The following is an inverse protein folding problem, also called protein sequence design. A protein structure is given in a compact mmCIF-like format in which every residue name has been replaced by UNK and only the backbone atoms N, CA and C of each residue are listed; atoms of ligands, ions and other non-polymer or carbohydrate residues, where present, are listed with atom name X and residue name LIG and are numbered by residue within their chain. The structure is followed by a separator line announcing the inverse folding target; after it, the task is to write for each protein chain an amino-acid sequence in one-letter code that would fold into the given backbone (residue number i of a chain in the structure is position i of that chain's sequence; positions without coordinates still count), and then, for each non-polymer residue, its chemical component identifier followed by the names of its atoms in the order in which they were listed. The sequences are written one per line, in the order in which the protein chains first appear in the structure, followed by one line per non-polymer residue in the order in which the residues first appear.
data_IF_637316686670
#
_entry.id   IF_637316686670
#
_cell.length_a   1.000
_cell.length_b   1.000
_cell.length_c   1.000
_cell.angle_alpha   90.00
_cell.angle_beta   90.00
_cell.angle_gamma   90.00
#
_symmetry.space_group_name_H-M   'P 1'
#
loop_
_entity.id
_entity.type
_entity.pdbx_description
1 polymer ?
#
# COMPACT_ATOMS: atom_id res chain seq x y z
N UNK A 1 52.32 27.87 30.16
CA UNK A 1 51.90 29.54 30.34
C UNK A 1 50.18 28.83 30.62
N UNK A 2 49.37 30.13 31.42
CA UNK A 2 48.42 29.97 32.43
C UNK A 2 47.00 30.33 32.07
N UNK A 3 45.77 29.45 31.92
CA UNK A 3 44.83 30.45 32.04
C UNK A 3 44.58 31.33 33.64
N UNK A 4 44.00 32.65 32.73
CA UNK A 4 42.78 32.61 33.93
C UNK A 4 41.50 33.32 33.42
N UNK A 5 40.15 33.23 34.01
CA UNK A 5 39.11 32.99 34.32
C UNK A 5 37.87 34.55 33.62
N UNK A 6 37.14 34.66 34.12
CA UNK A 6 35.88 34.45 34.13
C UNK A 6 34.68 35.97 33.80
N UNK A 7 33.53 35.38 33.49
CA UNK A 7 32.22 36.19 33.84
C UNK A 7 31.60 37.67 33.81
N UNK A 8 30.63 37.89 33.62
CA UNK A 8 29.43 37.72 34.97
C UNK A 8 28.20 36.86 34.89
N UNK A 9 27.42 36.22 35.78
CA UNK A 9 26.27 35.96 35.55
C UNK A 9 25.26 37.49 35.78
N UNK A 10 24.01 37.04 35.66
CA UNK A 10 22.86 37.86 36.30
C UNK A 10 22.20 37.27 36.49
N UNK A 11 21.68 37.34 37.89
CA UNK A 11 20.73 36.79 38.56
C UNK A 11 19.86 37.75 39.32
N UNK A 12 18.98 38.33 38.91
CA UNK A 12 18.20 38.71 40.43
C UNK A 12 16.22 38.42 40.16
N UNK A 13 16.21 37.49 40.75
CA UNK A 13 15.31 37.84 42.43
C UNK A 13 13.92 38.04 42.25
N UNK A 14 12.75 37.40 42.10
CA UNK A 14 11.49 36.63 43.02
C UNK A 14 11.10 37.78 43.69
N UNK A 15 9.96 37.51 43.29
CA UNK A 15 8.57 37.63 44.25
C UNK A 15 7.28 36.85 43.62
N UNK A 16 6.35 36.73 43.61
CA UNK A 16 6.03 35.94 45.13
C UNK A 16 4.34 36.41 45.31
N UNK A 17 3.30 35.83 44.67
CA UNK A 17 1.77 35.85 45.73
C UNK A 17 1.22 34.58 45.20
N UNK A 18 1.24 34.06 46.30
CA UNK A 18 0.37 32.83 46.95
C UNK A 18 -1.14 33.78 47.01
N UNK A 19 -2.03 33.51 46.47
CA UNK A 19 -3.69 33.39 47.26
C UNK A 19 -4.41 32.30 46.69
N UNK A 20 -4.86 32.04 47.80
CA UNK A 20 -5.97 30.66 47.89
C UNK A 20 -6.64 31.01 48.61
N UNK A 21 -8.26 31.43 47.71
CA UNK A 21 -9.65 30.99 48.39
C UNK A 21 -10.14 30.58 47.31
N UNK A 22 -10.84 29.49 47.82
CA UNK A 22 -12.13 28.30 47.88
C UNK A 22 -13.16 28.90 46.91
N UNK A 23 -13.37 27.87 46.18
CA UNK A 23 -14.61 27.19 45.71
C UNK A 23 -15.94 28.24 45.49
N UNK A 24 -16.62 27.91 43.97
CA UNK A 24 -17.84 27.28 43.51
C UNK A 24 -18.01 26.79 42.68
N UNK A 25 -19.11 25.51 42.93
CA UNK A 25 -19.95 24.11 41.56
C UNK A 25 -19.70 24.70 40.04
N UNK A 26 -19.36 23.85 39.11
CA UNK A 26 -20.65 23.62 38.48
C UNK A 26 -20.20 22.06 37.61
N UNK A 27 -20.66 21.35 38.13
CA UNK A 27 -20.11 19.65 37.41
C UNK A 27 -21.01 19.53 36.30
N UNK A 28 -20.08 19.14 35.51
CA UNK A 28 -20.33 18.59 34.11
C UNK A 28 -19.99 17.49 33.92
N UNK A 29 -20.84 16.28 34.40
CA UNK A 29 -20.54 14.98 34.36
C UNK A 29 -20.31 14.96 32.53
N UNK A 30 -18.88 14.81 32.19
CA UNK A 30 -18.86 13.73 30.72
C UNK A 30 -18.31 12.17 30.86
N UNK A 31 -19.72 11.88 30.36
CA UNK A 31 -19.76 10.11 30.93
C UNK A 31 -18.66 9.74 30.03
N UNK A 32 -17.53 10.16 30.38
CA UNK A 32 -16.33 8.86 29.50
C UNK A 32 -16.88 7.55 29.22
N UNK A 33 -17.30 7.23 28.19
CA UNK A 33 -17.25 5.91 27.14
C UNK A 33 -15.85 5.68 26.75
N UNK A 34 -15.50 5.25 27.07
CA UNK A 34 -13.71 4.59 27.02
C UNK A 34 -14.70 3.38 26.11
N UNK A 35 -14.64 4.09 24.58
CA UNK A 35 -14.88 3.05 23.46
C UNK A 35 -13.16 2.01 23.87
N UNK A 36 -13.32 0.56 24.48
CA UNK A 36 -12.02 0.20 24.31
C UNK A 36 -11.55 0.01 22.87
N UNK A 37 -10.53 0.89 21.64
CA UNK A 37 -10.39 0.14 20.70
C UNK A 37 -9.63 -0.89 21.28
N UNK A 38 -9.98 -1.92 21.37
CA UNK A 38 -9.40 -3.11 21.21
C UNK A 38 -8.02 -3.38 19.77
N UNK A 39 -7.34 -2.96 20.37
CA UNK A 39 -5.29 -3.22 19.75
C UNK A 39 -5.48 -4.52 19.48
N UNK A 40 -5.54 -5.19 18.79
CA UNK A 40 -5.72 -6.78 17.99
C UNK A 40 -4.09 -6.79 17.86
N UNK A 41 -3.68 -7.14 18.95
CA UNK A 41 -2.30 -8.31 18.31
C UNK A 41 -2.72 -8.92 17.40
N UNK A 42 -2.19 -8.95 15.60
CA UNK A 42 -1.66 -9.60 15.07
C UNK A 42 -1.81 -11.24 15.36
N UNK A 43 -3.09 -12.00 15.54
CA UNK A 43 -2.88 -13.64 15.66
C UNK A 43 -2.86 -13.64 13.91
N UNK A 44 -1.90 -14.73 13.83
CA UNK A 44 -1.39 -14.96 12.55
C UNK A 44 -2.92 -16.11 11.95
N UNK A 45 -3.35 -15.45 11.19
CA UNK A 45 -4.52 -15.85 10.58
C UNK A 45 -4.11 -16.99 9.78
N UNK A 46 -4.39 -18.65 9.11
CA UNK A 46 -4.53 -19.24 8.18
C UNK A 46 -5.42 -18.52 7.20
N UNK A 47 -4.44 -18.26 5.93
CA UNK A 47 -4.63 -17.56 4.81
C UNK A 47 -6.19 -18.18 4.53
N UNK A 48 -6.54 -19.29 4.05
CA UNK A 48 -8.11 -19.92 4.12
C UNK A 48 -8.77 -19.53 4.59
N UNK A 49 -8.93 -18.85 6.32
CA UNK A 49 -9.20 -18.28 7.17
C UNK A 49 -9.73 -17.05 6.93
N UNK A 50 -8.95 -16.52 6.31
CA UNK A 50 -9.11 -15.00 5.85
C UNK A 50 -9.94 -14.70 4.69
N UNK A 51 -9.63 -15.41 4.04
CA UNK A 51 -10.39 -15.86 2.33
C UNK A 51 -11.68 -16.15 2.98
N UNK A 52 -12.27 -17.18 3.52
CA UNK A 52 -13.48 -17.78 4.24
C UNK A 52 -14.01 -15.88 5.34
N UNK A 53 -13.46 -15.23 5.89
CA UNK A 53 -13.87 -14.47 6.59
C UNK A 53 -14.34 -13.46 5.74
N UNK A 54 -13.51 -12.82 4.75
CA UNK A 54 -14.10 -11.98 3.46
C UNK A 54 -15.29 -12.33 2.94
N UNK A 55 -15.30 -14.09 2.52
CA UNK A 55 -16.77 -14.44 1.49
C UNK A 55 -17.99 -14.48 2.41
N UNK A 56 -17.72 -14.58 3.56
CA UNK A 56 -18.79 -14.65 4.66
C UNK A 56 -19.18 -13.46 5.42
N UNK A 57 -18.76 -12.08 4.41
CA UNK A 57 -18.57 -10.88 5.17
C UNK A 57 -18.32 -10.23 6.99
N UNK A 58 -17.84 -11.29 7.10
CA UNK A 58 -17.15 -11.42 8.84
C UNK A 58 -15.96 -9.78 9.04
N UNK A 59 -14.74 -10.39 7.77
CA UNK A 59 -13.85 -9.19 7.43
C UNK A 59 -14.39 -7.82 6.74
N UNK A 60 -14.06 -6.81 7.85
CA UNK A 60 -14.50 -5.94 7.17
C UNK A 60 -13.57 -4.53 7.54
N UNK A 61 -12.27 -5.00 7.61
CA UNK A 61 -11.51 -4.21 7.95
C UNK A 61 -10.07 -4.33 6.91
N UNK A 62 -9.20 -3.62 7.24
CA UNK A 62 -8.35 -4.08 5.90
C UNK A 62 -7.49 -4.57 6.09
N UNK A 63 -7.03 -5.18 4.85
CA UNK A 63 -5.77 -7.22 4.90
C UNK A 63 -4.67 -6.68 5.59
N UNK A 64 -4.42 -5.46 5.54
CA UNK A 64 -3.10 -5.34 6.16
C UNK A 64 -2.51 -5.74 7.57
N UNK A 65 -1.26 -6.17 7.92
CA UNK A 65 -1.37 -7.13 9.12
C UNK A 65 -2.14 -8.50 9.05
N UNK A 66 -2.72 -8.91 8.53
CA UNK A 66 -4.05 -10.14 9.12
C UNK A 66 -2.94 -11.55 8.58
N UNK A 67 -2.18 -12.20 7.57
CA UNK A 67 -1.55 -12.80 7.70
C UNK A 67 -0.12 -12.36 7.37
N UNK A 68 0.78 -11.98 8.23
CA UNK A 68 2.21 -12.03 8.20
C UNK A 68 3.14 -13.16 7.27
N UNK A 69 4.08 -12.76 6.62
CA UNK A 69 4.57 -13.25 5.55
C UNK A 69 3.96 -13.93 4.47
N UNK A 70 2.89 -13.76 4.61
CA UNK A 70 1.85 -14.39 3.28
C UNK A 70 1.50 -13.12 2.48
N UNK A 71 1.35 -13.47 0.93
CA UNK A 71 1.55 -12.54 0.04
C UNK A 71 0.39 -11.67 0.10
N UNK A 72 0.23 -10.56 -0.59
CA UNK A 72 -1.42 -10.09 -0.83
C UNK A 72 -1.32 -9.85 -2.49
N UNK A 73 -2.22 -9.57 -3.01
CA UNK A 73 -2.41 -9.52 -4.41
C UNK A 73 -3.35 -8.11 -4.68
N UNK A 74 -3.11 -7.37 -5.47
CA UNK A 74 -3.90 -6.24 -5.99
C UNK A 74 -4.60 -7.26 -6.93
N UNK A 75 -6.32 -6.65 -7.34
CA UNK A 75 -7.00 -7.67 -8.24
C UNK A 75 -7.47 -6.65 -9.03
N UNK A 76 -7.32 -6.74 -9.99
CA UNK A 76 -7.80 -6.23 -11.53
C UNK A 76 -8.75 -7.15 -12.56
N UNK A 77 -9.47 -7.03 -12.69
CA UNK A 77 -10.71 -8.17 -13.60
C UNK A 77 -10.74 -7.02 -15.29
N UNK A 78 -11.31 -7.67 -16.17
CA UNK A 78 -11.48 -7.24 -17.10
C UNK A 78 -12.14 -8.03 -17.91
N UNK A 79 -13.15 -7.71 -19.17
CA UNK A 79 -12.74 -8.42 -20.19
C UNK A 79 -12.07 -9.32 -21.46
N UNK A 80 -12.50 -10.09 -21.23
CA UNK A 80 -11.36 -10.88 -22.22
C UNK A 80 -10.67 -10.73 -23.30
N UNK A 81 -11.57 -9.39 -24.47
CA UNK A 81 -10.95 -9.08 -25.26
C UNK A 81 -9.78 -7.70 -24.82
N UNK A 82 -9.71 -7.34 -23.80
CA UNK A 82 -8.68 -6.80 -23.24
C UNK A 82 -7.47 -7.39 -22.71
N UNK A 83 -8.10 -8.27 -22.01
CA UNK A 83 -6.49 -9.02 -21.49
C UNK A 83 -5.28 -9.21 -22.25
N UNK A 84 -5.36 -9.68 -23.54
CA UNK A 84 -3.87 -9.58 -23.82
C UNK A 84 -3.01 -8.46 -24.04
N UNK A 85 -4.09 -7.49 -24.16
CA UNK A 85 -3.21 -5.97 -24.40
C UNK A 85 -2.82 -5.65 -22.49
N UNK A 86 -3.64 -6.18 -21.86
CA UNK A 86 -3.33 -5.80 -20.44
C UNK A 86 -1.79 -6.49 -19.48
N UNK A 87 -1.82 -8.01 -20.58
CA UNK A 87 -0.48 -9.03 -20.08
C UNK A 87 0.61 -8.09 -21.04
N UNK A 88 0.62 -7.48 -22.18
CA UNK A 88 1.42 -7.13 -22.57
C UNK A 88 1.85 -5.55 -22.07
N UNK A 89 0.85 -4.98 -21.67
CA UNK A 89 1.21 -3.74 -20.36
C UNK A 89 2.07 -4.36 -18.83
N UNK A 90 1.62 -5.50 -18.40
CA UNK A 90 2.13 -5.48 -17.16
C UNK A 90 4.25 -6.11 -17.54
N UNK A 91 3.69 -6.94 -19.10
CA UNK A 91 5.51 -7.06 -19.23
C UNK A 91 5.70 -6.08 -19.83
N UNK A 92 5.69 -5.18 -19.99
CA UNK A 92 6.07 -4.19 -21.09
C UNK A 92 7.32 -2.76 -19.43
N UNK A 93 5.94 -3.40 -18.23
CA UNK A 93 5.73 -2.21 -17.12
C UNK A 93 5.54 -2.84 -15.60
N UNK A 94 7.12 -4.03 -15.68
CA UNK A 94 6.80 -5.12 -14.27
C UNK A 94 7.30 -4.61 -13.42
N UNK A 95 7.89 -3.53 -13.22
CA UNK A 95 8.14 -2.81 -11.73
C UNK A 95 6.86 -2.47 -10.88
N UNK A 96 5.85 -1.42 -11.63
CA UNK A 96 4.41 -0.94 -11.39
C UNK A 96 3.15 -1.86 -11.59
N UNK A 97 3.29 -3.03 -12.18
CA UNK A 97 2.76 -3.78 -12.74
C UNK A 97 2.76 -5.21 -12.90
N UNK A 98 3.60 -5.89 -11.53
CA UNK A 98 4.23 -7.10 -11.52
C UNK A 98 2.94 -8.50 -11.36
N UNK A 99 2.69 -8.65 -12.98
CA UNK A 99 2.22 -9.84 -12.91
C UNK A 99 2.13 -11.00 -12.32
N UNK A 100 1.77 -11.48 -11.50
CA UNK A 100 2.16 -12.64 -10.12
C UNK A 100 1.12 -13.87 -10.68
N UNK A 101 0.13 -13.64 -11.12
CA UNK A 101 -1.33 -14.93 -11.33
C UNK A 101 -2.34 -14.02 -12.39
N UNK A 102 -2.83 -14.50 -12.97
CA UNK A 102 -3.99 -14.50 -13.93
C UNK A 102 -5.61 -15.71 -13.63
N UNK A 103 -6.39 -15.94 -13.69
CA UNK A 103 -7.68 -16.48 -14.00
C UNK A 103 -7.37 -17.89 -14.74
N UNK A 104 -7.05 -19.16 -14.26
CA UNK A 104 -6.71 -20.05 -15.30
C UNK A 104 -6.78 -20.40 -16.83
N UNK A 105 -8.24 -19.89 -16.97
CA UNK A 105 -9.02 -19.84 -18.57
C UNK A 105 -10.49 -18.55 -17.91
N UNK A 106 -10.50 -17.66 -19.34
CA UNK A 106 -11.50 -16.70 -18.89
C UNK A 106 -13.02 -17.17 -18.49
N UNK A 107 -13.45 -16.76 -17.67
CA UNK A 107 -14.73 -16.89 -17.13
C UNK A 107 -14.60 -17.64 -15.67
N UNK A 108 -12.92 -18.17 -15.80
CA UNK A 108 -12.65 -18.81 -14.60
C UNK A 108 -12.59 -18.03 -13.01
N UNK A 109 -13.30 -18.26 -12.11
CA UNK A 109 -13.24 -17.34 -11.23
C UNK A 109 -12.80 -18.53 -9.71
N UNK A 110 -12.93 -19.88 -9.68
CA UNK A 110 -11.94 -20.56 -9.35
C UNK A 110 -10.70 -21.29 -9.12
N UNK A 111 -9.50 -21.00 -10.15
CA UNK A 111 -8.78 -21.32 -10.58
C UNK A 111 -7.90 -20.72 -10.72
N UNK A 112 -6.05 -20.21 -10.46
CA UNK A 112 -5.75 -19.49 -11.07
C UNK A 112 -4.13 -19.91 -11.98
N UNK A 113 -3.55 -19.24 -12.97
CA UNK A 113 -2.34 -19.72 -13.60
C UNK A 113 -1.42 -18.86 -12.82
N UNK A 114 -0.19 -19.70 -12.00
CA UNK A 114 0.91 -18.74 -11.80
C UNK A 114 1.66 -18.11 -12.52
N UNK A 115 2.45 -17.25 -12.17
CA UNK A 115 3.68 -16.43 -13.55
C UNK A 115 5.13 -16.50 -12.74
N UNK A 116 4.71 -16.89 -11.58
CA UNK A 116 5.57 -17.03 -10.55
C UNK A 116 6.83 -18.30 -10.98
N UNK A 117 8.22 -18.52 -11.54
CA UNK A 117 8.50 -19.31 -11.56
C UNK A 117 8.57 -20.35 -10.47
N UNK A 118 8.27 -22.15 -10.66
CA UNK A 118 8.44 -22.79 -9.67
C UNK A 118 7.41 -23.42 -8.56
N UNK A 119 5.98 -21.67 -8.89
CA UNK A 119 5.24 -21.87 -7.84
C UNK A 119 3.81 -22.58 -8.80
N UNK A 120 3.24 -23.64 -8.58
CA UNK A 120 1.60 -23.84 -9.40
C UNK A 120 1.11 -22.55 -8.89
N UNK A 121 -0.49 -22.31 -9.66
CA UNK A 121 -1.54 -21.80 -9.54
C UNK A 121 -1.96 -22.39 -8.01
N UNK A 122 -2.07 -23.49 -7.73
CA UNK A 122 -2.60 -24.09 -5.60
C UNK A 122 -1.79 -23.70 -5.04
N UNK A 123 -0.19 -23.96 -5.34
CA UNK A 123 0.86 -23.30 -4.49
C UNK A 123 0.69 -22.22 -4.17
N UNK A 124 0.13 -21.13 -5.09
CA UNK A 124 0.08 -19.49 -5.13
C UNK A 124 -1.66 -19.44 -4.14
N UNK A 125 -2.32 -19.87 -4.34
CA UNK A 125 -3.58 -19.87 -3.54
C UNK A 125 -4.81 -20.92 -4.02
N UNK A 126 -5.06 -21.27 -2.70
CA UNK A 126 -5.92 -22.96 -3.39
C UNK A 126 -7.42 -22.40 -2.66
N UNK A 127 -8.57 -23.48 -3.17
CA UNK A 127 -9.70 -22.93 -3.11
C UNK A 127 -10.52 -21.45 -2.88
N UNK A 128 -9.92 -21.12 -3.89
CA UNK A 128 -10.36 -19.51 -4.23
C UNK A 128 -12.03 -19.17 -4.74
N UNK A 129 -12.42 -18.38 -4.40
CA UNK A 129 -13.31 -17.97 -5.40
C UNK A 129 -12.89 -16.11 -5.28
N UNK A 130 -12.03 -15.82 -6.39
CA UNK A 130 -12.15 -14.50 -6.83
C UNK A 130 -12.77 -13.33 -6.65
N UNK A 131 -14.24 -13.54 -7.20
CA UNK A 131 -15.69 -12.66 -6.40
C UNK A 131 -16.02 -12.56 -5.65
N UNK A 132 -15.67 -13.21 -4.48
CA UNK A 132 -15.76 -13.10 -2.53
C UNK A 132 -14.89 -13.09 -1.65
N UNK A 133 -13.28 -13.83 -2.50
CA UNK A 133 -12.44 -13.81 -1.43
C UNK A 133 -11.55 -12.81 -1.11
N UNK A 134 -11.90 -11.32 -1.38
CA UNK A 134 -11.19 -10.02 -0.86
C UNK A 134 -12.50 -9.53 -0.51
N UNK A 135 -12.22 -8.85 0.65
CA UNK A 135 -13.30 -8.47 1.40
C UNK A 135 -13.71 -7.30 1.15
N UNK A 136 -13.60 -6.19 0.15
CA UNK A 136 -14.53 -5.26 -0.41
C UNK A 136 -13.81 -5.32 -2.04
N UNK A 137 -14.57 -4.91 -3.03
CA UNK A 137 -14.03 -4.52 -4.40
C UNK A 137 -14.73 -3.20 -4.70
N UNK A 138 -14.55 -2.98 -5.69
CA UNK A 138 -15.23 -1.53 -6.60
C UNK A 138 -15.23 -2.34 -8.08
N UNK A 139 -16.48 -1.77 -8.60
CA UNK A 139 -17.01 -2.13 -10.42
C UNK A 139 -17.27 -0.83 -10.88
N UNK A 140 -16.19 -0.80 -11.73
CA UNK A 140 -16.56 -0.23 -12.87
C UNK A 140 -17.52 -0.30 -14.35
N UNK A 141 -18.10 0.58 -14.86
CA UNK A 141 -18.84 0.41 -16.38
C UNK A 141 -18.04 1.58 -16.97
N UNK A 142 -18.19 0.71 -18.22
CA UNK A 142 -17.12 1.58 -19.44
C UNK A 142 -16.26 2.86 -18.14
N UNK A 143 -14.83 2.11 -18.11
CA UNK A 143 -14.27 2.82 -17.18
C UNK A 143 -14.53 3.69 -16.30
N UNK A 144 -15.89 3.94 -15.71
CA UNK A 144 -16.36 4.58 -14.98
C UNK A 144 -17.10 3.98 -13.53
N UNK A 145 -16.66 4.80 -12.25
CA UNK A 145 -16.60 4.21 -11.24
C UNK A 145 -18.35 4.28 -11.09
N UNK A 146 -18.99 2.97 -11.14
CA UNK A 146 -20.23 2.35 -10.61
C UNK A 146 -20.73 1.97 -9.12
N UNK A 147 -19.78 0.95 -8.64
CA UNK A 147 -20.48 0.85 -7.24
C UNK A 147 -18.79 0.37 -6.62
N UNK A 148 -18.99 1.12 -5.31
CA UNK A 148 -17.75 0.77 -4.54
C UNK A 148 -18.03 0.69 -3.26
N UNK A 149 -16.86 -0.34 -2.78
CA UNK A 149 -16.43 -1.26 -1.12
C UNK A 149 -18.16 -2.73 -1.41
N UNK A 150 -18.22 -2.48 -2.66
CA UNK A 150 -18.98 -3.77 -2.69
C UNK A 150 -18.12 -5.04 -1.60
N UNK A 151 -19.40 -6.02 -0.63
CA UNK A 151 -18.55 -7.17 -0.25
C UNK A 151 -18.38 -8.22 -1.52
N UNK A 152 -18.75 -8.63 -2.61
CA UNK A 152 -18.47 -9.36 -3.45
C UNK A 152 -18.94 -8.38 -5.00
N UNK A 153 -18.64 -9.41 -5.68
CA UNK A 153 -18.87 -8.89 -7.60
C UNK A 153 -19.82 -10.12 -8.16
N UNK A 154 -20.33 -11.13 -7.67
CA UNK A 154 -20.63 -12.27 -8.14
C UNK A 154 -22.04 -12.32 -9.29
N UNK A 155 -22.67 -10.90 -8.65
CA UNK A 155 -23.61 -10.45 -9.53
C UNK A 155 -23.07 -9.67 -11.15
N UNK A 156 -21.89 -9.00 -11.09
CA UNK A 156 -20.92 -8.45 -12.55
C UNK A 156 -20.30 -9.38 -13.06
N UNK A 157 -20.06 -10.65 -12.32
CA UNK A 157 -18.82 -11.68 -12.98
C UNK A 157 -20.07 -12.40 -14.03
N UNK A 158 -19.05 -12.49 -15.14
CA UNK A 158 -19.63 -13.13 -16.56
C UNK A 158 -18.45 -14.14 -17.23
N UNK A 159 -18.75 -14.96 -17.63
CA UNK A 159 -18.25 -15.82 -18.53
C UNK A 159 -16.71 -15.39 -19.57
N UNK A 160 -17.09 -14.28 -19.64
CA UNK A 160 -15.96 -13.05 -20.77
C UNK A 160 -15.00 -12.36 -19.57
N UNK A 161 -14.95 -12.58 -18.29
CA UNK A 161 -14.05 -12.06 -17.80
C UNK A 161 -12.89 -12.91 -17.44
N UNK A 162 -11.60 -12.03 -16.95
CA UNK A 162 -10.32 -12.78 -16.51
C UNK A 162 -9.78 -11.92 -15.72
N UNK A 163 -9.39 -12.38 -14.40
CA UNK A 163 -9.17 -11.65 -13.53
C UNK A 163 -7.37 -11.66 -13.54
N UNK A 164 -6.59 -10.80 -12.94
CA UNK A 164 -5.32 -10.79 -12.89
C UNK A 164 -4.96 -10.54 -11.52
N UNK A 165 -4.02 -11.10 -11.15
CA UNK A 165 -3.86 -11.02 -9.53
C UNK A 165 -1.71 -10.19 -9.65
N UNK A 166 -1.80 -9.14 -9.19
CA UNK A 166 -0.66 -8.41 -8.94
C UNK A 166 -0.20 -7.81 -7.98
N UNK A 167 0.97 -8.40 -8.37
CA UNK A 167 1.94 -8.19 -6.69
C UNK A 167 1.86 -6.54 -6.00
N UNK A 168 1.75 -6.91 -4.55
CA UNK A 168 1.78 -5.48 -4.04
C UNK A 168 2.69 -6.03 -2.90
N UNK A 169 2.97 -4.18 -1.98
CA UNK A 169 4.43 -3.84 -1.34
C UNK A 169 4.59 -4.14 -0.59
N UNK A 170 3.37 -5.28 0.31
CA UNK A 170 3.25 -5.47 1.43
C UNK A 170 4.12 -6.79 2.10
N UNK A 171 5.18 -7.42 1.30
CA UNK A 171 5.48 -8.43 1.87
C UNK A 171 6.96 -7.51 2.41
N UNK A 172 7.82 -6.92 1.44
CA UNK A 172 8.81 -5.67 1.67
C UNK A 172 8.62 -5.08 2.78
N UNK A 173 7.44 -4.83 3.22
CA UNK A 173 7.24 -3.64 4.65
C UNK A 173 7.56 -4.51 5.83
N UNK A 174 6.96 -6.08 5.75
CA UNK A 174 7.28 -6.58 6.80
C UNK A 174 8.68 -7.29 6.84
N UNK A 175 9.62 -6.97 5.56
CA UNK A 175 10.84 -7.12 5.73
C UNK A 175 12.11 -5.53 6.79
N UNK A 176 11.18 -4.59 5.95
CA UNK A 176 11.93 -3.49 6.43
C UNK A 176 11.42 -3.21 8.30
N UNK A 177 9.88 -3.50 8.77
CA UNK A 177 10.04 -3.76 9.82
C UNK A 177 10.68 -4.57 10.70
N UNK A 178 11.05 -5.73 10.58
CA UNK A 178 11.98 -6.39 11.30
C UNK A 178 13.12 -6.05 11.01
N UNK A 179 13.49 -4.93 10.47
CA UNK A 179 14.88 -4.78 9.83
C UNK A 179 14.80 -3.17 10.98
N UNK A 180 14.12 -2.51 11.39
CA UNK A 180 13.96 -1.51 11.87
C UNK A 180 13.61 -0.30 11.61
N UNK A 181 13.34 -0.45 10.19
CA UNK A 181 13.00 0.31 9.22
C UNK A 181 11.34 0.46 8.78
N UNK A 182 10.60 0.23 9.83
CA UNK A 182 9.09 0.02 9.75
C UNK A 182 8.54 1.21 8.72
N UNK A 183 7.85 0.66 7.96
CA UNK A 183 7.06 2.21 7.28
C UNK A 183 6.18 2.87 8.18
N UNK A 184 6.42 4.22 7.88
CA UNK A 184 5.38 5.29 8.50
C UNK A 184 4.42 5.32 8.58
N UNK A 185 3.73 5.17 7.36
CA UNK A 185 2.03 5.26 8.02
C UNK A 185 1.83 3.51 8.66
N UNK A 186 2.13 2.82 8.23
CA UNK A 186 2.05 1.25 9.77
C UNK A 186 1.55 1.60 11.12
N UNK A 187 3.26 2.64 11.23
CA UNK A 187 3.32 3.11 12.59
C UNK A 187 1.98 3.90 13.25
N UNK A 188 1.98 5.15 12.10
CA UNK A 188 0.79 5.82 12.24
C UNK A 188 -1.28 5.06 11.75
N UNK A 189 -0.99 3.75 12.04
CA UNK A 189 -2.36 2.96 11.51
C UNK A 189 -2.86 4.40 9.77
N UNK A 190 -2.23 4.64 9.36
CA UNK A 190 -2.52 5.58 7.42
C UNK A 190 -2.40 4.62 6.79
N UNK A 191 -3.08 5.19 5.65
CA UNK A 191 -2.68 4.47 3.99
C UNK A 191 -1.29 5.30 3.54
N UNK A 192 -0.97 4.03 3.08
CA UNK A 192 0.78 4.48 2.05
C UNK A 192 0.02 5.65 1.44
N UNK A 193 0.68 7.14 1.26
CA UNK A 193 0.41 7.67 0.47
C UNK A 193 1.26 7.67 -1.08
N UNK A 194 0.03 7.72 -2.22
CA UNK A 194 0.30 7.45 -3.80
C UNK A 194 0.14 8.47 -4.51
N UNK A 195 1.09 8.64 -5.52
CA UNK A 195 0.93 9.85 -6.37
C UNK A 195 1.51 9.20 -7.88
N UNK A 196 0.63 10.45 -8.83
CA UNK A 196 0.44 10.16 -10.22
C UNK A 196 1.92 10.50 -10.81
N UNK A 197 2.52 10.23 -11.29
CA UNK A 197 3.86 10.73 -11.55
C UNK A 197 3.61 11.05 -13.34
N UNK A 198 4.70 12.15 -13.41
CA UNK A 198 4.88 12.67 -15.17
C UNK A 198 5.04 11.84 -15.77
N UNK A 199 5.56 10.79 -14.93
CA UNK A 199 6.21 9.38 -16.77
C UNK A 199 5.43 8.52 -17.07
N UNK A 200 5.41 9.00 -17.92
CA UNK A 200 4.31 7.96 -18.91
C UNK A 200 4.52 6.03 -18.48
N UNK A 201 3.27 5.08 -18.99
CA UNK A 201 3.93 4.05 -18.97
C UNK A 201 4.21 3.41 -20.38
N UNK A 202 4.98 2.45 -20.41
CA UNK A 202 5.35 1.86 -21.85
C UNK A 202 3.82 1.39 -22.46
N UNK A 203 3.09 2.30 -23.55
CA UNK A 203 1.58 1.73 -23.88
C UNK A 203 1.64 0.40 -24.27
N UNK A 204 0.37 0.05 -24.46
CA UNK A 204 -0.02 -1.72 -24.62
C UNK A 204 -1.45 -1.32 -25.13
N UNK A 205 -1.68 -1.85 -26.58
CA UNK A 205 -2.73 -2.13 -27.16
C UNK A 205 -3.54 -0.70 -26.82
N UNK A 206 -4.73 -0.82 -26.18
CA UNK A 206 -5.96 0.27 -25.73
C UNK A 206 -4.94 0.90 -24.89
N UNK A 207 -4.12 0.17 -23.67
CA UNK A 207 -3.82 1.09 -22.61
C UNK A 207 -2.21 2.14 -23.31
N UNK A 208 -2.97 3.17 -23.83
CA UNK A 208 -2.10 4.50 -24.11
C UNK A 208 -1.71 5.70 -22.94
N UNK A 209 -2.59 5.94 -22.32
CA UNK A 209 -2.52 7.79 -21.37
C UNK A 209 -2.15 7.39 -20.28
N UNK A 210 -2.21 6.47 -19.64
CA UNK A 210 -1.72 6.27 -18.00
C UNK A 210 -0.23 6.54 -18.09
N UNK A 211 -0.19 7.28 -16.57
CA UNK A 211 0.83 7.61 -15.90
C UNK A 211 1.78 6.03 -14.55
N UNK A 212 3.12 6.33 -14.57
CA UNK A 212 3.44 5.60 -13.72
C UNK A 212 3.03 5.93 -12.53
N UNK A 213 2.15 5.15 -11.22
CA UNK A 213 2.05 5.66 -9.88
C UNK A 213 2.92 4.69 -9.32
N UNK A 214 3.43 5.79 -7.99
CA UNK A 214 4.43 5.38 -7.21
C UNK A 214 3.72 5.60 -5.51
N UNK A 215 3.86 5.10 -4.71
CA UNK A 215 3.99 5.11 -2.74
C UNK A 215 4.99 5.49 -2.76
N UNK A 216 4.80 6.59 -1.56
CA UNK A 216 5.78 6.98 -1.30
C UNK A 216 5.78 6.39 0.45
N UNK A 217 7.40 6.18 1.22
CA UNK A 217 7.75 6.40 2.84
C UNK A 217 8.90 6.95 2.87
N UNK A 218 8.77 7.93 3.53
CA UNK A 218 9.91 8.31 4.48
C UNK A 218 11.10 7.91 4.94
N UNK A 219 12.01 8.10 4.69
CA UNK A 219 13.67 7.71 5.83
C UNK A 219 14.34 8.74 5.76
N UNK A 220 15.28 8.40 6.54
CA UNK A 220 16.43 9.00 6.83
C UNK A 220 17.49 8.90 5.58
N UNK A 221 18.14 9.84 4.85
CA UNK A 221 19.03 9.80 3.81
C UNK A 221 20.07 8.67 4.06
N UNK A 222 20.78 8.47 5.26
CA UNK A 222 21.71 7.48 5.72
C UNK A 222 21.35 5.89 5.75
N UNK A 223 19.75 5.92 6.25
CA UNK A 223 19.28 4.99 5.87
C UNK A 223 18.87 4.14 4.15
N UNK A 224 18.97 5.09 3.18
CA UNK A 224 18.59 4.51 1.84
C UNK A 224 18.76 3.41 1.16
N UNK A 225 20.60 3.30 1.73
CA UNK A 225 20.96 2.00 0.91
C UNK A 225 20.59 0.20 2.04
N UNK A 226 20.10 0.83 3.13
CA UNK A 226 20.18 -0.36 4.10
C UNK A 226 18.56 -0.80 3.20
N UNK A 227 17.55 0.45 3.48
CA UNK A 227 16.28 -0.17 2.41
C UNK A 227 16.06 -0.25 1.13
N UNK A 228 17.05 -0.34 0.35
CA UNK A 228 17.29 -0.49 -0.92
C UNK A 228 17.92 -2.46 -0.79
N UNK A 229 18.69 -2.85 -0.02
CA UNK A 229 18.93 -3.91 -0.09
C UNK A 229 18.01 -4.79 0.46
N UNK A 230 17.29 -4.36 1.63
CA UNK A 230 16.45 -5.10 2.40
C UNK A 230 15.44 -5.43 1.07
N UNK A 231 14.57 -4.70 0.38
CA UNK A 231 13.84 -4.40 -0.72
C UNK A 231 13.85 -4.93 -2.10
N UNK A 232 15.65 -5.16 -2.63
CA UNK A 232 15.77 -5.33 -4.05
C UNK A 232 15.36 -6.84 -3.97
N UNK A 233 15.45 -8.10 -3.13
CA UNK A 233 14.65 -9.02 -3.36
C UNK A 233 13.54 -9.54 -3.88
N UNK A 234 12.58 -8.48 -3.92
CA UNK A 234 10.91 -8.54 -3.52
C UNK A 234 10.72 -7.90 -5.26
N UNK A 235 11.85 -8.64 -6.03
CA UNK A 235 11.16 -7.80 -7.62
C UNK A 235 9.97 -8.17 -7.89
N UNK A 236 9.58 -9.73 -7.57
CA UNK A 236 7.90 -10.23 -7.88
C UNK A 236 7.10 -9.03 -7.60
N UNK A 237 7.42 -8.33 -6.25
CA UNK A 237 6.37 -7.35 -5.59
C UNK A 237 6.76 -6.02 -5.71
N UNK A 238 7.42 -5.93 -6.52
CA UNK A 238 8.08 -4.02 -7.01
C UNK A 238 9.46 -4.07 -6.13
N UNK A 239 9.78 -4.42 -6.13
CA UNK A 239 11.25 -4.82 -5.11
C UNK A 239 11.83 -3.50 -4.36
N UNK A 240 13.12 -3.04 -4.87
CA UNK A 240 13.82 -1.58 -4.72
C UNK A 240 12.94 -0.25 -5.01
N UNK A 241 13.36 0.63 -4.19
CA UNK A 241 12.99 2.01 -4.78
C UNK A 241 13.29 2.42 -5.83
N UNK A 242 12.38 3.24 -6.55
CA UNK A 242 13.10 3.59 -8.07
C UNK A 242 13.45 4.60 -7.65
N UNK A 243 13.33 5.70 -6.76
CA UNK A 243 13.41 7.48 -6.69
C UNK A 243 13.69 7.19 -5.43
N UNK A 244 14.35 8.47 -5.15
CA UNK A 244 14.25 9.05 -3.70
C UNK A 244 14.90 10.76 -3.20
N UNK A 245 14.67 11.21 -2.49
CA UNK A 245 15.05 12.43 -1.96
C UNK A 245 13.92 13.80 -2.28
N UNK A 246 13.84 14.89 -2.38
CA UNK A 246 13.30 15.75 -2.46
C UNK A 246 13.26 16.50 -4.21
N UNK A 247 14.38 16.00 -4.69
CA UNK A 247 14.64 16.35 -6.04
C UNK A 247 14.17 15.36 -6.75
N UNK A 248 13.72 13.76 -6.44
CA UNK A 248 13.02 12.72 -6.98
C UNK A 248 12.05 13.44 -6.74
N UNK A 249 10.97 13.90 -5.56
CA UNK A 249 9.23 13.97 -5.55
C UNK A 249 9.42 15.48 -7.10
N UNK A 250 10.48 15.82 -7.08
CA UNK A 250 9.77 17.28 -8.12
C UNK A 250 10.68 16.45 -9.85
N UNK A 251 11.69 15.86 -9.86
CA UNK A 251 11.37 15.20 -11.09
C UNK A 251 10.44 13.95 -11.98
N UNK A 252 9.70 13.62 -10.61
CA UNK A 252 8.76 12.58 -10.66
C UNK A 252 7.53 13.50 -11.04
N UNK A 253 7.16 14.38 -10.75
CA UNK A 253 6.10 15.89 -11.17
C UNK A 253 5.14 15.81 -9.42
N UNK A 254 5.83 15.69 -8.93
CA UNK A 254 4.69 15.79 -6.95
C UNK A 254 5.41 16.80 -6.60
N UNK A 255 4.27 18.02 -7.01
CA UNK A 255 4.16 19.48 -6.44
C UNK A 255 3.91 19.61 -5.02
N UNK A 256 3.34 18.85 -4.54
CA UNK A 256 3.22 18.71 -3.38
C UNK A 256 3.16 17.57 -2.41
N UNK A 257 3.95 16.97 -1.36
CA UNK A 257 3.87 15.77 -1.09
C UNK A 257 2.78 15.47 0.48
N UNK A 258 2.34 16.60 0.83
CA UNK A 258 1.67 16.76 1.34
C UNK A 258 -0.05 16.19 1.03
N UNK A 259 -0.06 16.40 -0.33
CA UNK A 259 -1.41 16.13 -0.95
C UNK A 259 -1.36 14.91 -1.83
N UNK A 260 -1.62 13.88 -1.35
CA UNK A 260 -1.40 12.81 -2.35
C UNK A 260 -2.62 12.32 -3.26
N UNK A 261 -2.40 11.78 -4.19
CA UNK A 261 -3.70 11.11 -5.32
C UNK A 261 -4.46 10.33 -4.69
N UNK A 262 -3.74 9.48 -3.79
CA UNK A 262 -4.28 9.00 -3.14
C UNK A 262 -3.48 8.04 -1.68
N UNK A 263 -4.64 7.74 -0.94
CA UNK A 263 -4.03 7.56 0.47
C UNK A 263 -4.10 8.47 1.65
N UNK A 264 -3.33 8.81 2.75
CA UNK A 264 -3.69 10.01 4.02
C UNK A 264 -2.60 10.55 3.50
N UNK A 265 -2.30 11.89 3.61
CA UNK A 265 -0.83 12.94 4.29
C UNK A 265 -0.02 12.24 4.99
N UNK A 266 1.43 12.01 4.44
CA UNK A 266 2.52 11.85 4.84
C UNK A 266 2.72 12.63 6.31
N UNK A 267 2.82 12.22 7.65
CA UNK A 267 3.54 12.83 8.48
C UNK A 267 5.08 12.42 9.11
N UNK A 268 5.51 13.30 9.55
CA UNK A 268 6.63 12.45 10.70
C UNK A 268 6.35 12.49 11.96
N UNK A 269 7.37 11.58 12.54
CA UNK A 269 6.80 11.16 13.72
C UNK A 269 5.94 11.85 15.21
N UNK A 270 6.48 13.16 14.84
CA UNK A 270 5.84 14.46 15.45
C UNK A 270 4.41 14.54 15.16
N UNK A 271 4.07 14.26 14.11
CA UNK A 271 2.61 14.19 13.30
C UNK A 271 2.60 15.92 12.71
N UNK A 272 3.96 16.05 11.94
CA UNK A 272 3.89 17.15 11.08
C UNK A 272 3.92 16.69 9.86
N UNK A 273 3.35 17.82 8.99
CA UNK A 273 3.64 17.40 7.60
C UNK A 273 4.70 16.75 6.89
N UNK A 274 4.81 16.25 5.89
CA UNK A 274 6.56 15.48 5.60
C UNK A 274 7.04 16.89 4.83
N UNK A 275 6.02 17.92 4.45
CA UNK A 275 6.07 18.99 3.66
C UNK A 275 7.18 20.01 3.92
N UNK A 276 6.85 20.26 5.52
CA UNK A 276 7.49 21.01 6.39
C UNK A 276 9.18 20.93 6.62
N UNK A 277 9.39 19.38 6.21
CA UNK A 277 11.15 18.91 6.56
C UNK A 277 11.78 18.54 4.48
N UNK A 278 11.09 19.44 3.91
CA UNK A 278 11.53 19.85 2.45
C UNK A 278 13.19 20.43 2.58
N UNK A 279 14.24 19.67 1.55
CA UNK A 279 15.29 20.32 1.73
C UNK A 279 16.06 19.62 3.06
N UNK A 280 15.45 18.69 3.84
CA UNK A 280 16.41 18.06 4.82
C UNK A 280 16.56 16.46 4.28
N UNK A 281 17.91 16.40 5.17
CA UNK A 281 18.37 14.93 4.74
C UNK A 281 17.65 14.01 5.74
N UNK A 282 17.14 14.89 6.89
CA UNK A 282 16.65 13.82 7.86
C UNK A 282 15.32 13.01 7.88
N UNK A 283 14.66 13.46 7.00
CA UNK A 283 13.48 12.54 6.35
C UNK A 283 13.12 13.02 4.51
N UNK A 284 13.50 12.11 3.90
CA UNK A 284 13.65 11.98 2.59
C UNK A 284 12.51 11.10 2.22
N UNK A 285 11.58 11.47 0.77
CA UNK A 285 10.92 10.80 0.34
C UNK A 285 11.40 9.69 -0.36
N UNK A 286 10.75 8.64 -0.25
CA UNK A 286 11.26 7.64 -1.21
C UNK A 286 10.40 6.61 -1.70
N UNK A 287 10.20 6.60 -3.12
CA UNK A 287 9.29 6.11 -3.82
C UNK A 287 9.31 4.52 -4.67
N UNK A 288 8.50 4.15 -4.40
CA UNK A 288 8.48 2.72 -4.98
C UNK A 288 6.52 2.54 -6.28
N UNK A 289 7.06 1.32 -6.97
CA UNK A 289 6.07 1.20 -8.02
C UNK A 289 5.00 0.68 -6.97
N UNK A 290 3.41 1.11 -8.13
CA UNK A 290 2.53 0.74 -6.95
C UNK A 290 1.64 0.16 -7.89
N UNK A 291 0.82 -0.97 -7.01
CA UNK A 291 -0.57 -1.30 -7.82
C UNK A 291 -1.56 -0.92 -8.15
N UNK A 292 -1.48 0.29 -7.58
CA UNK A 292 -2.56 1.39 -8.21
C UNK A 292 -2.70 1.74 -9.66
N UNK A 293 -1.22 1.36 -10.48
CA UNK A 293 -0.45 1.90 -11.64
C UNK A 293 -1.76 1.12 -12.57
N UNK A 294 -2.15 0.06 -12.74
CA UNK A 294 -2.78 -0.88 -13.30
C UNK A 294 -4.61 -0.51 -13.22
N UNK A 295 -4.83 0.10 -11.74
CA UNK A 295 -5.82 0.28 -12.07
C UNK A 295 -6.18 2.01 -12.64
N UNK A 296 -5.27 2.44 -12.67
CA UNK A 296 -4.96 3.68 -13.35
C UNK A 296 -4.94 4.28 -14.99
N UNK A 297 -4.13 2.95 -14.74
CA UNK A 297 -4.29 2.55 -16.66
C UNK A 297 -5.61 1.83 -17.17
N UNK A 298 -6.20 1.34 -16.28
CA UNK A 298 -7.76 0.70 -16.62
C UNK A 298 -8.84 2.07 -16.76
N UNK A 299 -8.66 2.79 -15.55
CA UNK A 299 -9.46 3.87 -15.70
C UNK A 299 -9.50 4.84 -16.77
N UNK A 300 -7.99 5.16 -17.44
CA UNK A 300 -7.77 5.72 -18.21
C UNK A 300 -8.02 5.21 -19.86
N UNK A 301 -8.03 4.13 -19.82
CA UNK A 301 -8.51 3.66 -21.60
C UNK A 301 -9.43 3.42 -21.87
N UNK A 302 -10.46 4.15 -21.29
CA UNK A 302 -11.94 4.28 -21.51
C UNK A 302 -12.81 2.69 -22.54
N UNK A 303 -11.88 1.74 -21.51
CA UNK A 303 -12.78 0.81 -21.93
C UNK A 303 -14.27 0.16 -21.64
N UNK A 304 -15.02 -0.95 -22.75
CA UNK A 304 -16.20 -0.78 -22.47
C UNK A 304 -16.65 -1.59 -21.79
N UNK A 305 -17.61 -1.80 -21.29
CA UNK A 305 -17.86 -3.33 -19.95
C UNK A 305 -18.04 -2.91 -18.64
N UNK A 306 -18.07 -4.06 -18.41
CA UNK A 306 -17.87 -4.13 -16.64
C UNK A 306 -16.33 -4.52 -16.62
N UNK A 307 -16.04 -4.17 -15.15
CA UNK A 307 -14.86 -3.68 -14.97
C UNK A 307 -14.47 -3.87 -13.72
N UNK A 308 -13.96 -4.80 -12.64
CA UNK A 308 -13.61 -5.02 -11.21
C UNK A 308 -12.30 -5.14 -10.93
N UNK A 309 -12.29 -4.57 -9.84
CA UNK A 309 -11.30 -4.65 -8.92
C UNK A 309 -10.83 -5.06 -7.46
N UNK A 310 -10.42 -5.03 -6.51
CA UNK A 310 -10.17 -4.75 -5.11
C UNK A 310 -10.44 -3.35 -4.68
N UNK A 311 -10.95 -3.25 -3.35
CA UNK A 311 -11.36 -1.86 -3.03
C UNK A 311 -9.53 -1.38 -2.22
N UNK A 312 -9.33 -0.19 -2.76
CA UNK A 312 -7.86 -0.16 -1.91
C UNK A 312 -7.71 -0.82 -0.37
N UNK A 313 -6.82 -1.20 -0.46
CA UNK A 313 -6.38 -1.51 1.24
C UNK A 313 -7.02 -2.95 1.99
N UNK A 314 -7.67 -3.43 0.53
CA UNK A 314 -8.48 -4.47 0.91
C UNK A 314 -8.46 -5.98 -0.10
N UNK A 315 -7.08 -6.31 0.09
CA UNK A 315 -6.30 -7.43 -1.21
C UNK A 315 -6.51 -8.81 -0.97
N UNK A 316 -6.22 -9.70 -1.74
CA UNK A 316 -6.74 -11.02 -1.95
C UNK A 316 -5.35 -11.31 -1.59
N UNK A 317 -5.73 -12.53 -0.46
CA UNK A 317 -4.75 -12.89 0.59
C UNK A 317 -4.59 -14.28 -0.08
N UNK A 318 -3.04 -14.80 -0.12
CA UNK A 318 -2.70 -15.44 -1.07
C UNK A 318 -1.61 -16.43 -0.01
N UNK A 319 -1.94 -18.08 -0.69
CA UNK A 319 -1.22 -18.68 -0.13
C UNK A 319 0.09 -19.29 0.06
N UNK A 320 0.89 -18.48 -0.96
CA UNK A 320 2.26 -18.48 -1.06
C UNK A 320 3.21 -17.37 0.49
N UNK A 321 4.32 -17.21 0.47
CA UNK A 321 5.22 -16.78 1.31
C UNK A 321 6.10 -16.01 0.38
N UNK A 322 6.58 -15.18 1.33
CA UNK A 322 7.48 -14.11 1.20
C UNK A 322 8.94 -14.65 0.50
N UNK A 323 9.44 -15.42 1.48
CA UNK A 323 10.08 -16.50 0.61
C UNK A 323 10.05 -17.62 -0.92
N UNK A 324 8.85 -18.02 -0.94
CA UNK A 324 8.22 -18.51 -2.46
C UNK A 324 8.62 -17.77 -3.58
N UNK A 325 8.70 -16.29 -3.27
CA UNK A 325 9.17 -15.52 -4.65
C UNK A 325 10.28 -14.97 -4.35
N UNK A 326 11.34 -14.88 -3.41
CA UNK A 326 12.33 -14.95 -3.32
C UNK A 326 13.07 -15.08 -3.86
N UNK A 327 14.17 -15.48 -5.06
CA UNK A 327 14.91 -16.24 -5.71
C UNK A 327 16.44 -16.01 -4.69
N UNK A 328 16.32 -17.22 -4.20
CA UNK A 328 17.30 -16.79 -3.20
C UNK A 328 18.52 -17.03 -4.09
N UNK A 329 19.93 -16.44 -4.02
CA UNK A 329 20.78 -16.42 -5.24
C UNK A 329 21.57 -18.02 -4.90
N UNK A 330 21.39 -18.51 -5.61
CA UNK A 330 22.15 -19.54 -5.81
C UNK A 330 23.80 -19.29 -5.99
N UNK A 331 24.12 -19.47 -4.54
CA UNK A 331 25.79 -19.33 -4.43
C UNK A 331 26.99 -20.26 -5.46
#
# INVERSE_FOLDING_TARGET
MPNPIPFPRLRCVESGFVVCVVTWTLCWRRRDRQRDVQTQKATSRETSAVRKAARNGTHTTTTSGLAPTYLQANLIILPSRYAADFRILCARNPVPCPLIAESAAVGKFDEVRSWIDGLSGEGLISGVDIRQDAPKYMVYKDSKLAESECADIVAEWTEDHVAFLIGCSFSFESALAKAGLEPRHSRLDRTVPMYRTNIPLCPAGVFTSSSYVVSMRPYKSTEIEAVRDITRPYIATHGEPIAWGWDAAERLGIKDIDIPDWGSPPLTLSGQPLGAHAGSDSEVPVFWGCGVTPQEAVMKADLQGTIMSHAPGYMLVLDCRDWDIIKEKRR
#
